data_IF_202932408190
#
_entry.id   IF_202932408190
#
_cell.length_a   1.000
_cell.length_b   1.000
_cell.length_c   1.000
_cell.angle_alpha   90.00
_cell.angle_beta   90.00
_cell.angle_gamma   90.00
#
_symmetry.space_group_name_H-M   'P 1'
#
loop_
_entity.id
_entity.type
_entity.pdbx_description
1 polymer ?
#
# COMPACT_ATOMS: atom_id res chain seq x y z
N UNK A 1 9.47 -8.35 9.04
CA UNK A 1 7.94 -8.05 9.76
C UNK A 1 7.09 -8.79 8.98
N UNK A 2 6.97 -10.07 9.20
CA UNK A 2 6.51 -10.93 7.81
C UNK A 2 5.14 -10.24 7.34
N UNK A 3 4.71 -9.54 7.43
CA UNK A 3 3.32 -8.85 6.49
C UNK A 3 3.42 -8.37 5.35
N UNK A 4 5.11 -7.88 5.52
CA UNK A 4 5.27 -7.00 3.93
C UNK A 4 6.29 -7.65 3.19
N UNK A 5 6.56 -9.19 3.63
CA UNK A 5 7.83 -10.12 3.36
C UNK A 5 6.99 -10.75 1.80
N UNK A 6 6.08 -11.25 2.75
CA UNK A 6 4.77 -12.47 2.19
C UNK A 6 3.49 -11.62 1.69
N UNK A 7 3.83 -10.57 0.10
CA UNK A 7 3.11 -10.12 -0.88
C UNK A 7 1.85 -10.93 -1.50
N UNK A 8 1.20 -12.04 -1.21
CA UNK A 8 0.09 -12.32 -1.29
C UNK A 8 -1.11 -12.05 -1.84
N UNK A 9 -1.41 -10.58 -0.98
CA UNK A 9 -2.43 -9.99 -1.47
C UNK A 9 -2.30 -8.57 -1.88
N UNK A 10 -0.71 -8.11 -2.11
CA UNK A 10 -0.39 -7.47 -2.94
C UNK A 10 0.57 -7.54 -3.84
N UNK A 11 -0.16 -6.79 -5.19
CA UNK A 11 0.84 -6.90 -6.50
C UNK A 11 1.90 -5.64 -6.64
N UNK A 12 3.42 -5.62 -6.99
CA UNK A 12 3.77 -4.74 -7.47
C UNK A 12 3.13 -4.10 -8.14
N UNK A 13 3.41 -2.41 -8.48
CA UNK A 13 2.85 -1.59 -9.51
C UNK A 13 3.87 -0.62 -9.81
N UNK A 14 3.43 0.07 -10.99
CA UNK A 14 3.79 1.63 -11.38
C UNK A 14 3.66 2.61 -10.77
N UNK A 15 4.22 3.63 -10.44
CA UNK A 15 4.42 4.28 -10.09
C UNK A 15 2.16 5.66 -10.10
N UNK A 16 2.75 5.70 -11.38
CA UNK A 16 1.44 6.23 -12.24
C UNK A 16 -0.02 5.27 -11.70
N UNK A 17 -0.24 3.65 -11.86
CA UNK A 17 -0.73 2.89 -11.41
C UNK A 17 -1.03 2.57 -10.02
N UNK A 18 -0.08 3.22 -8.93
CA UNK A 18 -0.12 3.35 -7.93
C UNK A 18 -1.16 4.40 -7.20
N UNK A 19 -0.43 5.80 -7.94
CA UNK A 19 -1.21 6.81 -7.84
C UNK A 19 -2.93 7.20 -8.26
N UNK A 20 -3.08 6.99 -8.66
CA UNK A 20 -4.57 6.18 -9.52
C UNK A 20 -5.33 5.28 -8.48
N UNK A 21 -4.72 4.41 -8.16
CA UNK A 21 -5.01 3.74 -7.08
C UNK A 21 -5.58 4.67 -6.03
N UNK A 22 -4.02 5.23 -5.26
CA UNK A 22 -4.31 6.22 -4.15
C UNK A 22 -5.12 7.09 -4.28
N UNK A 23 -5.98 7.81 -5.18
CA UNK A 23 -6.69 9.14 -5.69
C UNK A 23 -8.07 8.48 -5.72
N UNK A 24 -7.71 7.38 -5.77
CA UNK A 24 -9.27 6.39 -5.48
C UNK A 24 -10.10 5.90 -4.51
N UNK A 25 -8.62 5.97 -3.48
CA UNK A 25 -9.31 5.94 -2.06
C UNK A 25 -10.10 6.79 -1.10
N UNK A 26 -10.79 6.02 -0.27
CA UNK A 26 -12.17 6.72 0.13
C UNK A 26 -10.86 8.30 1.32
N UNK A 27 -11.43 9.85 1.05
CA UNK A 27 -10.83 10.84 1.48
C UNK A 27 -10.53 10.57 3.32
N UNK A 28 -11.27 9.73 4.02
CA UNK A 28 -10.59 9.33 5.34
C UNK A 28 -9.68 7.95 5.56
N UNK A 29 -8.96 8.17 4.68
CA UNK A 29 -8.05 7.36 4.67
C UNK A 29 -6.81 7.83 5.65
N UNK A 30 -5.80 7.32 6.38
CA UNK A 30 -4.58 7.87 7.10
C UNK A 30 -3.08 7.56 6.27
N UNK A 31 -2.47 8.30 5.83
CA UNK A 31 -0.80 7.81 5.68
C UNK A 31 0.00 7.74 6.81
N UNK A 32 1.05 7.04 6.91
CA UNK A 32 1.76 6.69 7.89
C UNK A 32 3.13 6.02 7.37
N UNK A 33 4.26 6.39 7.82
CA UNK A 33 5.89 6.30 7.63
C UNK A 33 6.10 5.31 8.64
N UNK A 34 6.60 4.14 9.04
CA UNK A 34 7.44 3.47 9.21
C UNK A 34 8.70 2.75 9.07
N UNK A 35 9.38 3.70 10.42
CA UNK A 35 10.52 2.84 10.21
C UNK A 35 11.02 1.72 11.00
N UNK A 36 10.30 0.80 11.09
CA UNK A 36 10.38 -0.40 11.67
C UNK A 36 10.35 -1.55 10.38
N UNK A 37 9.82 -1.47 9.82
CA UNK A 37 10.28 -1.84 8.42
C UNK A 37 11.63 -1.63 7.77
N UNK A 38 12.67 -2.40 7.32
CA UNK A 38 13.86 -2.93 6.54
C UNK A 38 13.54 -3.09 5.19
N UNK A 39 13.20 -1.96 4.02
CA UNK A 39 13.17 -0.75 3.66
C UNK A 39 11.83 -0.19 4.79
N UNK A 40 12.40 1.50 5.03
CA UNK A 40 11.27 2.09 5.63
C UNK A 40 10.07 2.11 4.58
N UNK A 41 8.49 2.09 5.23
CA UNK A 41 7.35 1.47 4.39
C UNK A 41 6.53 2.65 4.84
N UNK A 42 5.59 3.21 3.74
CA UNK A 42 5.20 4.41 3.48
C UNK A 42 3.44 3.67 3.01
N UNK A 43 3.02 3.79 4.23
CA UNK A 43 1.46 2.95 4.31
C UNK A 43 0.59 3.65 4.20
N UNK A 44 -0.67 3.41 3.11
CA UNK A 44 -2.35 3.97 3.20
C UNK A 44 -3.41 2.93 4.16
N UNK A 45 -3.66 3.77 4.93
CA UNK A 45 -4.38 3.12 5.59
C UNK A 45 -5.91 3.37 5.90
N UNK A 46 -6.64 2.50 5.76
CA UNK A 46 -7.74 2.38 6.34
C UNK A 46 -8.42 2.21 7.61
N UNK A 47 -8.70 2.75 8.50
CA UNK A 47 -8.97 2.46 9.66
C UNK A 47 -10.51 1.82 9.89
N UNK A 48 -11.39 1.94 8.87
CA UNK A 48 -12.92 1.37 8.68
C UNK A 48 -13.08 0.19 9.40
N UNK A 49 -14.01 -0.59 10.08
CA UNK A 49 -14.16 -1.47 10.62
C UNK A 49 -13.63 -1.93 11.84
N UNK A 50 -12.91 -1.00 12.10
CA UNK A 50 -12.01 -1.06 13.39
C UNK A 50 -10.55 -1.76 13.45
N UNK A 51 -10.27 -1.74 11.89
CA UNK A 51 -9.23 -2.94 11.62
C UNK A 51 -7.78 -2.20 12.28
N UNK A 52 -6.84 -2.62 12.46
CA UNK A 52 -5.54 -2.06 12.98
C UNK A 52 -3.93 -2.78 12.30
N UNK A 53 -3.16 -1.84 12.18
CA UNK A 53 -1.62 -1.80 11.95
C UNK A 53 -1.07 -3.52 11.66
N UNK A 54 -0.58 -4.07 10.56
CA UNK A 54 -0.69 -3.71 9.57
C UNK A 54 -2.19 -4.36 8.49
N UNK A 55 -3.10 -4.50 9.43
CA UNK A 55 -4.14 -5.15 8.63
C UNK A 55 -5.13 -4.34 8.14
N UNK A 56 -4.98 -2.68 8.35
CA UNK A 56 -5.43 -1.67 7.85
C UNK A 56 -4.88 -1.03 6.75
N UNK A 57 -3.81 -1.46 6.40
CA UNK A 57 -3.01 -1.53 5.21
C UNK A 57 -3.65 -1.57 3.55
N UNK A 58 -3.89 -0.55 3.23
CA UNK A 58 -4.85 -0.69 1.67
C UNK A 58 -3.68 -0.83 0.70
N UNK A 59 -2.76 0.15 0.62
CA UNK A 59 -1.35 0.33 -0.25
C UNK A 59 -0.20 1.02 0.62
N UNK A 60 0.83 0.08 -0.05
CA UNK A 60 2.13 1.07 0.82
C UNK A 60 3.12 0.83 -0.47
N UNK A 61 4.18 2.20 -0.09
CA UNK A 61 5.37 1.75 -1.28
C UNK A 61 6.49 1.76 0.17
N UNK A 62 7.67 1.04 -0.87
CA UNK A 62 9.21 0.77 0.33
C UNK A 62 9.57 2.13 -0.07
N UNK A 63 10.15 2.80 0.98
CA UNK A 63 11.01 3.96 0.85
C UNK A 63 12.53 3.66 0.70
N UNK A 64 12.83 3.54 -1.20
CA UNK A 64 14.23 2.67 -1.35
C UNK A 64 14.93 4.29 -2.08
N UNK A 65 16.19 3.86 -2.75
CA UNK A 65 16.58 4.75 -3.59
C UNK A 65 15.98 4.63 -5.07
N UNK A 66 15.53 3.57 -5.62
CA UNK A 66 14.26 3.63 -6.31
C UNK A 66 12.94 2.99 -5.85
N UNK A 67 11.82 3.95 -5.23
CA UNK A 67 10.61 3.35 -4.71
C UNK A 67 10.15 2.28 -4.78
N UNK A 68 9.77 1.60 -4.33
CA UNK A 68 8.62 0.34 -4.90
C UNK A 68 6.98 0.12 -4.65
N UNK A 69 6.34 0.29 -5.51
CA UNK A 69 4.46 0.75 -5.21
C UNK A 69 3.73 -0.92 -4.89
N UNK A 70 2.88 -0.73 -3.49
CA UNK A 70 1.91 -2.50 -3.82
C UNK A 70 0.92 -1.66 -3.63
N UNK A 71 0.05 -2.06 -4.62
CA UNK A 71 -1.37 -2.26 -4.32
C UNK A 71 -2.11 -3.77 -3.86
N UNK A 72 -3.09 -3.60 -3.41
CA UNK A 72 -4.27 -5.33 -3.21
C UNK A 72 -3.99 -6.05 -4.63
N UNK A 73 -4.32 -7.21 -4.47
CA UNK A 73 -4.47 -7.78 -5.81
C UNK A 73 -5.95 -7.73 -6.16
N UNK A 74 -6.88 -7.28 -5.56
CA UNK A 74 -8.24 -7.33 -5.67
C UNK A 74 -8.49 -5.61 -6.37
N UNK A 75 -7.60 -4.90 -6.50
CA UNK A 75 -7.40 -3.40 -6.62
C UNK A 75 -7.98 -3.97 -7.82
N UNK A 76 -9.62 -3.16 -8.73
CA UNK A 76 -10.03 -3.02 -10.16
C UNK A 76 -9.31 -2.01 -10.94
N UNK A 77 -8.02 -2.07 -11.25
CA UNK A 77 -7.35 -1.14 -11.74
C UNK A 77 -7.68 -1.05 -13.10
N UNK A 78 -7.86 0.22 -13.93
CA UNK A 78 -8.34 0.16 -14.90
C UNK A 78 -7.06 -0.14 -16.40
N UNK A 79 -7.29 -1.83 -16.62
CA UNK A 79 -6.31 -2.15 -17.22
C UNK A 79 -4.89 -2.13 -16.89
N UNK A 80 -4.42 -2.94 -15.99
CA UNK A 80 -3.19 -3.93 -16.40
C UNK A 80 -2.79 -3.87 -17.88
N UNK A 81 -1.64 -3.62 -18.72
CA UNK A 81 -1.70 -3.72 -19.91
C UNK A 81 0.24 -4.82 -19.72
#
# INVERSE_FOLDING_TARGET
MQFFDNPEQFKQVSEEVFQEFVDSLSPEHSVDVTYSSNPPIKSWNDFSDGLRWPYSVVAFCRLTEDPEYFVPEWARLPYSV
#
